data_IF_882166514601
#
_entry.id   IF_882166514601
#
_cell.length_a   1.000
_cell.length_b   1.000
_cell.length_c   1.000
_cell.angle_alpha   90.00
_cell.angle_beta   90.00
_cell.angle_gamma   90.00
#
_symmetry.space_group_name_H-M   'P 1'
#
loop_
_entity.id
_entity.type
_entity.pdbx_description
1 polymer ?
#
# COMPACT_ATOMS: atom_id res chain seq x y z
N UNK A 1 -72.17 -38.94 -29.45
CA UNK A 1 -71.80 -37.96 -29.02
C UNK A 1 -71.11 -37.05 -29.30
N UNK A 2 -71.25 -36.33 -30.04
CA UNK A 2 -72.12 -35.03 -30.33
C UNK A 2 -72.02 -33.90 -28.94
N UNK A 3 -70.92 -32.96 -29.60
CA UNK A 3 -71.37 -31.51 -29.23
C UNK A 3 -71.12 -31.32 -27.88
N UNK A 4 -70.67 -30.00 -27.30
CA UNK A 4 -70.82 -28.35 -27.64
C UNK A 4 -70.18 -27.52 -26.81
N UNK A 5 -69.46 -26.75 -27.53
CA UNK A 5 -68.63 -25.36 -27.08
C UNK A 5 -68.87 -24.80 -26.23
N UNK A 6 -68.49 -23.51 -25.24
CA UNK A 6 -68.24 -22.56 -25.57
C UNK A 6 -67.04 -21.59 -25.26
N UNK A 7 -67.00 -20.29 -25.68
CA UNK A 7 -65.85 -19.34 -25.52
C UNK A 7 -65.73 -18.26 -23.93
N UNK A 8 -65.21 -17.85 -23.34
CA UNK A 8 -64.28 -16.54 -23.80
C UNK A 8 -63.49 -16.21 -22.27
N UNK A 9 -61.98 -15.24 -23.01
CA UNK A 9 -61.34 -14.84 -22.68
C UNK A 9 -61.88 -13.38 -21.97
N UNK A 10 -61.27 -12.35 -21.23
CA UNK A 10 -59.93 -12.49 -20.58
C UNK A 10 -59.37 -12.25 -19.39
N UNK A 11 -58.20 -12.15 -19.03
CA UNK A 11 -57.23 -10.77 -18.52
C UNK A 11 -55.80 -11.14 -17.69
N UNK A 12 -54.57 -11.28 -18.25
CA UNK A 12 -53.41 -11.06 -16.59
C UNK A 12 -52.28 -11.70 -17.88
N UNK A 13 -51.84 -11.54 -18.60
CA UNK A 13 -50.19 -12.09 -19.39
C UNK A 13 -49.33 -10.53 -19.44
N UNK A 14 -48.33 -10.56 -18.27
CA UNK A 14 -46.79 -10.84 -18.97
C UNK A 14 -45.79 -10.84 -18.11
N UNK A 15 -44.75 -11.54 -18.21
CA UNK A 15 -43.59 -11.49 -17.28
C UNK A 15 -42.68 -11.10 -18.65
N UNK A 16 -41.49 -10.18 -18.17
CA UNK A 16 -40.45 -10.62 -18.63
C UNK A 16 -39.60 -9.65 -20.04
N UNK A 17 -38.29 -8.79 -19.79
CA UNK A 17 -38.11 -8.51 -21.19
C UNK A 17 -37.15 -7.43 -21.36
N UNK A 18 -35.87 -7.91 -21.19
CA UNK A 18 -34.21 -6.38 -21.01
C UNK A 18 -34.78 -5.73 -22.67
N UNK A 19 -35.12 -4.11 -23.02
CA UNK A 19 -33.97 -4.31 -24.03
C UNK A 19 -33.61 -2.39 -24.10
N UNK A 20 -32.54 -2.15 -23.97
CA UNK A 20 -31.84 -0.62 -24.24
C UNK A 20 -32.28 0.36 -25.20
N UNK A 21 -32.46 1.61 -24.34
CA UNK A 21 -32.37 3.06 -25.21
C UNK A 21 -33.23 4.15 -24.34
N UNK A 22 -32.30 5.43 -24.11
CA UNK A 22 -32.00 6.30 -24.81
C UNK A 22 -32.97 7.25 -25.61
N UNK A 23 -34.45 8.46 -24.30
CA UNK A 23 -34.29 9.46 -25.01
C UNK A 23 -34.40 10.18 -23.79
N UNK A 24 -33.97 11.34 -23.71
CA UNK A 24 -34.32 12.42 -22.86
C UNK A 24 -34.91 13.32 -23.31
N UNK A 25 -36.24 13.41 -22.87
CA UNK A 25 -37.36 14.61 -23.61
C UNK A 25 -36.72 15.39 -22.73
N UNK A 26 -36.33 17.06 -23.79
CA UNK A 26 -36.13 18.21 -24.05
C UNK A 26 -37.15 19.26 -22.36
N UNK A 27 -35.85 19.87 -21.76
CA UNK A 27 -36.33 21.10 -20.68
C UNK A 27 -35.66 22.20 -21.10
N UNK A 28 -35.56 23.70 -22.28
CA UNK A 28 -35.11 23.98 -22.32
C UNK A 28 -34.93 25.06 -21.15
N UNK A 29 -33.07 25.39 -21.10
CA UNK A 29 -32.79 27.01 -20.47
C UNK A 29 -31.73 27.85 -21.47
N UNK A 30 -32.53 28.92 -21.54
CA UNK A 30 -31.75 30.17 -22.26
C UNK A 30 -30.72 30.53 -21.11
N UNK A 31 -29.38 30.92 -22.53
CA UNK A 31 -28.56 31.84 -22.00
C UNK A 31 -26.93 31.51 -22.83
N UNK A 32 -26.74 32.26 -23.62
CA UNK A 32 -25.82 32.14 -24.67
C UNK A 32 -24.66 33.16 -23.75
N UNK A 33 -22.96 32.16 -23.85
CA UNK A 33 -21.79 33.20 -23.44
C UNK A 33 -21.30 32.41 -24.18
N UNK A 34 -19.69 33.57 -25.28
CA UNK A 34 -19.20 33.26 -26.07
C UNK A 34 -18.04 32.36 -25.75
N UNK A 35 -17.13 31.65 -26.82
CA UNK A 35 -16.36 30.72 -26.94
C UNK A 35 -15.04 31.13 -26.03
N UNK A 36 -14.28 30.55 -24.87
CA UNK A 36 -13.32 30.47 -24.69
C UNK A 36 -12.78 29.23 -25.11
N UNK A 37 -11.67 28.81 -26.52
CA UNK A 37 -11.18 27.69 -26.09
C UNK A 37 -10.30 27.70 -24.89
N UNK A 38 -10.32 26.81 -24.35
CA UNK A 38 -9.08 26.77 -23.37
C UNK A 38 -7.98 25.89 -24.06
N UNK A 39 -7.33 26.68 -24.38
CA UNK A 39 -5.85 26.01 -24.61
C UNK A 39 -5.01 24.88 -23.62
N UNK A 40 -5.29 23.87 -23.52
CA UNK A 40 -4.96 22.84 -22.71
C UNK A 40 -3.34 22.95 -22.77
N UNK A 41 -2.90 23.87 -22.09
CA UNK A 41 -1.49 24.12 -21.93
C UNK A 41 -0.61 22.76 -21.25
N UNK A 42 -0.45 21.88 -22.04
CA UNK A 42 0.30 20.88 -21.26
C UNK A 42 1.39 20.86 -20.42
N UNK A 43 1.11 21.07 -19.38
CA UNK A 43 2.05 21.08 -18.55
C UNK A 43 3.19 19.95 -18.44
N UNK A 44 4.24 19.93 -18.49
CA UNK A 44 5.16 19.17 -18.48
C UNK A 44 6.05 18.74 -17.07
N UNK A 45 5.80 17.97 -16.82
CA UNK A 45 5.96 17.10 -15.39
C UNK A 45 7.38 16.68 -15.43
N UNK A 46 8.29 17.61 -14.32
CA UNK A 46 9.76 17.12 -14.03
C UNK A 46 9.59 16.30 -13.05
N UNK A 47 10.40 14.77 -13.32
CA UNK A 47 10.82 14.11 -12.03
C UNK A 47 12.26 13.95 -12.28
N UNK A 48 12.95 13.87 -10.93
CA UNK A 48 14.05 13.61 -10.67
C UNK A 48 14.51 11.95 -10.51
N UNK A 49 14.89 11.76 -11.52
CA UNK A 49 15.87 10.26 -11.57
C UNK A 49 16.66 9.70 -10.59
N UNK A 50 17.36 9.66 -9.70
CA UNK A 50 18.56 9.14 -8.95
C UNK A 50 19.38 8.16 -9.46
N UNK A 51 20.08 8.20 -10.51
CA UNK A 51 21.15 7.55 -10.48
C UNK A 51 22.36 7.04 -9.96
N UNK A 52 22.55 6.55 -8.81
CA UNK A 52 23.48 6.71 -8.24
C UNK A 52 24.34 7.60 -7.52
N UNK A 53 23.22 9.08 -6.75
CA UNK A 53 23.79 9.92 -6.14
C UNK A 53 23.75 11.27 -7.39
N UNK A 54 23.86 11.01 -8.60
CA UNK A 54 23.47 11.95 -9.25
C UNK A 54 21.92 12.41 -9.89
N UNK A 55 21.51 13.50 -9.73
CA UNK A 55 20.20 13.57 -10.19
C UNK A 55 20.05 13.99 -11.97
N UNK A 56 19.23 13.01 -12.50
CA UNK A 56 19.27 13.55 -13.99
C UNK A 56 17.77 14.04 -14.00
N UNK A 57 17.71 15.08 -14.15
CA UNK A 57 16.91 15.70 -15.35
C UNK A 57 15.90 15.08 -15.99
N UNK A 58 14.54 14.82 -15.59
CA UNK A 58 13.44 14.06 -16.54
C UNK A 58 12.00 14.91 -17.03
N UNK A 59 11.34 15.00 -18.37
CA UNK A 59 10.56 15.53 -18.77
C UNK A 59 9.31 14.32 -18.63
N UNK A 60 8.14 13.95 -18.81
CA UNK A 60 7.67 13.26 -19.12
C UNK A 60 6.36 13.49 -20.47
N UNK A 61 6.04 13.37 -21.05
CA UNK A 61 5.74 13.99 -22.31
C UNK A 61 3.74 13.00 -22.03
N UNK A 62 2.94 13.45 -22.57
CA UNK A 62 1.45 13.34 -23.11
C UNK A 62 1.17 12.32 -22.97
N UNK A 63 2.64 11.40 -23.83
CA UNK A 63 2.11 9.80 -23.86
C UNK A 63 2.63 8.75 -22.97
N UNK A 64 3.01 9.72 -21.76
CA UNK A 64 3.52 8.69 -20.54
C UNK A 64 5.19 8.42 -20.83
N UNK A 65 5.48 8.79 -22.20
CA UNK A 65 7.19 8.19 -22.19
C UNK A 65 7.91 9.42 -21.67
N UNK A 66 9.14 8.81 -21.22
CA UNK A 66 10.16 9.60 -20.25
C UNK A 66 10.86 10.33 -21.20
N UNK A 67 11.42 11.51 -21.00
CA UNK A 67 12.68 12.27 -21.59
C UNK A 67 13.47 12.42 -20.76
N UNK A 68 14.64 12.04 -21.05
CA UNK A 68 16.09 12.23 -20.25
C UNK A 68 16.85 13.60 -20.81
N UNK A 69 17.56 14.41 -19.79
CA UNK A 69 18.24 15.17 -19.81
C UNK A 69 19.74 14.79 -20.83
N UNK A 70 20.12 15.07 -22.22
CA UNK A 70 21.11 14.72 -22.64
C UNK A 70 22.53 14.81 -22.17
N UNK A 71 22.63 16.37 -21.49
CA UNK A 71 23.53 17.10 -21.08
C UNK A 71 24.22 16.45 -19.57
N UNK A 72 22.81 16.16 -18.71
CA UNK A 72 23.17 15.31 -17.44
C UNK A 72 23.76 13.71 -17.50
N UNK A 73 23.28 12.92 -18.28
CA UNK A 73 23.38 12.18 -18.90
C UNK A 73 25.08 12.10 -19.72
N UNK A 74 25.13 12.91 -20.41
CA UNK A 74 26.62 12.73 -21.02
C UNK A 74 27.71 13.18 -19.91
N UNK A 75 27.46 13.96 -19.02
CA UNK A 75 28.24 14.25 -17.89
C UNK A 75 28.46 13.09 -16.76
N UNK A 76 27.42 12.32 -16.73
CA UNK A 76 27.31 11.21 -15.71
C UNK A 76 28.42 10.33 -16.11
N UNK A 77 28.43 10.26 -17.79
CA UNK A 77 29.08 8.92 -18.67
C UNK A 77 30.34 9.57 -19.08
N UNK A 78 30.59 10.87 -18.76
CA UNK A 78 32.02 11.55 -18.75
C UNK A 78 32.31 11.93 -20.02
N UNK A 79 31.26 12.16 -21.18
CA UNK A 79 31.41 12.88 -22.39
C UNK A 79 31.80 13.82 -22.28
N UNK A 80 33.36 14.19 -22.61
CA UNK A 80 33.57 15.52 -22.87
C UNK A 80 33.09 16.74 -23.31
N UNK A 81 32.13 16.12 -24.34
CA UNK A 81 31.37 17.04 -24.97
C UNK A 81 30.29 16.16 -26.07
N UNK A 82 28.79 17.04 -24.37
CA UNK A 82 28.00 16.16 -24.95
C UNK A 82 26.81 16.59 -25.99
N UNK A 83 27.01 17.93 -26.60
CA UNK A 83 26.47 17.59 -27.90
C UNK A 83 27.27 16.53 -29.05
N UNK A 84 28.53 16.37 -29.48
CA UNK A 84 29.27 15.67 -30.26
C UNK A 84 29.30 14.10 -29.82
N UNK A 85 28.70 13.77 -28.82
CA UNK A 85 28.08 12.57 -28.07
C UNK A 85 27.03 12.58 -28.52
N UNK A 86 26.03 12.88 -28.45
CA UNK A 86 24.94 13.14 -29.02
C UNK A 86 24.28 12.76 -30.25
N UNK A 87 25.20 13.63 -31.37
CA UNK A 87 24.80 13.79 -32.49
C UNK A 87 25.96 12.48 -33.12
N UNK A 88 26.63 11.78 -32.64
CA UNK A 88 27.93 10.24 -33.24
C UNK A 88 26.82 9.31 -32.84
N UNK A 89 26.06 9.37 -31.62
CA UNK A 89 25.73 8.24 -30.61
C UNK A 89 24.38 8.17 -30.83
N UNK A 90 23.11 8.84 -31.01
CA UNK A 90 21.81 9.56 -30.67
C UNK A 90 21.85 9.23 -32.13
N UNK A 91 20.75 8.37 -32.32
CA UNK A 91 19.63 9.16 -33.89
C UNK A 91 18.36 10.15 -34.06
N UNK A 92 18.73 11.15 -34.79
CA UNK A 92 17.94 12.36 -34.91
C UNK A 92 16.24 12.46 -34.42
N UNK A 93 16.03 11.08 -34.76
CA UNK A 93 14.23 11.32 -34.41
C UNK A 93 13.98 11.23 -32.68
N UNK A 94 14.76 11.16 -31.78
CA UNK A 94 14.85 10.21 -30.73
C UNK A 94 16.03 11.61 -29.76
N UNK A 95 15.97 13.22 -30.35
CA UNK A 95 16.38 13.80 -29.86
C UNK A 95 15.23 15.33 -29.82
N UNK A 96 15.07 15.88 -28.48
CA UNK A 96 14.54 17.16 -28.78
C UNK A 96 14.93 18.17 -27.92
N UNK A 97 14.89 19.25 -28.52
CA UNK A 97 15.65 20.32 -28.10
C UNK A 97 14.42 21.24 -27.36
N UNK A 98 14.36 21.30 -25.98
CA UNK A 98 12.87 21.66 -25.36
C UNK A 98 14.04 23.51 -24.64
N UNK A 99 13.15 24.26 -24.67
CA UNK A 99 13.83 25.40 -23.55
C UNK A 99 13.28 24.87 -22.12
N UNK A 100 14.07 25.64 -21.32
CA UNK A 100 13.89 25.40 -19.84
C UNK A 100 14.20 26.62 -19.17
N UNK A 101 12.87 27.04 -18.72
CA UNK A 101 12.69 28.25 -17.78
C UNK A 101 13.78 27.89 -16.30
N UNK A 102 14.65 28.96 -16.32
CA UNK A 102 15.30 28.97 -15.11
C UNK A 102 14.96 30.70 -15.02
N UNK A 103 15.65 31.16 -13.38
CA UNK A 103 15.69 32.40 -12.78
C UNK A 103 16.20 33.22 -13.46
N UNK A 104 17.25 33.01 -14.18
CA UNK A 104 18.39 33.36 -14.92
C UNK A 104 18.02 34.05 -16.35
N UNK A 105 16.87 33.21 -16.69
CA UNK A 105 16.50 33.14 -17.87
C UNK A 105 16.15 31.65 -19.03
N UNK A 106 15.90 31.86 -20.07
CA UNK A 106 15.50 30.36 -20.90
C UNK A 106 16.51 29.84 -21.14
N UNK A 107 17.12 29.12 -20.98
CA UNK A 107 18.09 28.05 -21.76
C UNK A 107 17.37 26.52 -22.52
N UNK A 108 17.94 26.71 -23.95
CA UNK A 108 17.68 25.50 -24.75
C UNK A 108 18.36 24.22 -23.77
N UNK A 109 17.80 23.12 -23.53
CA UNK A 109 18.42 21.33 -23.50
C UNK A 109 18.33 20.71 -24.13
N UNK A 110 18.90 19.78 -24.45
CA UNK A 110 18.78 18.90 -25.05
C UNK A 110 18.33 17.25 -24.49
N UNK A 111 16.75 16.69 -24.63
CA UNK A 111 16.38 15.82 -24.28
C UNK A 111 16.73 14.60 -25.01
N UNK A 112 16.72 13.33 -24.35
CA UNK A 112 17.03 12.15 -25.57
C UNK A 112 16.15 10.99 -24.84
N UNK A 113 15.60 10.13 -25.69
CA UNK A 113 14.11 9.21 -25.60
C UNK A 113 15.48 8.23 -24.97
N UNK A 114 14.33 6.97 -24.45
CA UNK A 114 14.71 5.73 -23.74
C UNK A 114 16.15 4.73 -24.37
N UNK A 115 15.47 4.57 -25.66
CA UNK A 115 16.80 3.96 -26.72
C UNK A 115 17.51 4.66 -27.03
N UNK A 116 18.03 5.93 -27.31
CA UNK A 116 18.96 6.86 -27.14
C UNK A 116 19.83 7.22 -25.97
N UNK A 117 19.11 7.16 -24.68
CA UNK A 117 20.09 6.86 -23.34
C UNK A 117 20.58 5.56 -23.68
N UNK A 118 20.40 4.20 -23.68
CA UNK A 118 20.46 3.20 -23.65
C UNK A 118 21.86 2.86 -24.26
N UNK A 119 21.84 3.30 -26.13
CA UNK A 119 22.91 3.77 -26.91
C UNK A 119 23.74 4.63 -26.62
N UNK A 120 23.78 5.55 -25.62
CA UNK A 120 25.04 6.39 -24.96
C UNK A 120 25.51 5.49 -23.73
N UNK A 121 24.92 4.59 -23.23
CA UNK A 121 25.61 4.14 -21.86
C UNK A 121 26.11 2.61 -22.43
N UNK A 122 26.18 1.69 -23.69
CA UNK A 122 26.55 0.73 -23.90
C UNK A 122 27.67 1.37 -25.08
N UNK A 123 27.48 2.77 -25.54
CA UNK A 123 29.26 3.16 -26.13
C UNK A 123 29.99 4.23 -25.44
N UNK A 124 29.33 4.09 -23.56
CA UNK A 124 30.34 4.67 -22.99
C UNK A 124 31.56 3.88 -23.05
N UNK A 125 32.63 4.47 -22.76
CA UNK A 125 33.50 3.58 -22.22
C UNK A 125 34.24 3.76 -20.66
N UNK A 126 33.34 4.68 -19.96
CA UNK A 126 33.56 4.43 -18.05
C UNK A 126 33.01 3.05 -17.49
N UNK A 127 34.21 2.66 -16.72
CA UNK A 127 33.70 1.44 -15.76
C UNK A 127 32.53 1.18 -15.23
N UNK A 128 31.53 2.26 -14.98
CA UNK A 128 30.43 2.76 -14.13
C UNK A 128 29.41 2.43 -15.42
N UNK A 129 29.90 2.42 -17.04
CA UNK A 129 28.55 1.61 -17.98
C UNK A 129 28.73 0.04 -18.10
N UNK A 130 29.91 -0.61 -17.77
CA UNK A 130 30.39 -1.86 -17.69
C UNK A 130 29.21 -2.52 -17.32
N UNK A 131 29.17 -2.75 -15.91
CA UNK A 131 27.87 -3.67 -15.30
C UNK A 131 26.70 -3.69 -16.34
N UNK A 132 25.88 -2.68 -16.94
CA UNK A 132 25.04 -2.61 -17.61
C UNK A 132 24.99 -2.90 -18.91
N UNK A 133 26.42 -3.01 -19.19
CA UNK A 133 26.46 -3.26 -20.59
C UNK A 133 25.98 -4.93 -20.77
N UNK A 134 26.84 -5.46 -19.53
CA UNK A 134 26.62 -6.94 -19.75
C UNK A 134 25.92 -6.99 -19.01
N UNK A 135 25.14 -6.67 -18.15
CA UNK A 135 23.52 -7.61 -17.97
C UNK A 135 22.64 -7.48 -19.01
N UNK A 136 22.43 -6.02 -19.80
CA UNK A 136 22.04 -6.06 -20.70
C UNK A 136 22.05 -7.52 -21.71
N UNK A 137 23.76 -7.56 -22.01
CA UNK A 137 23.89 -8.47 -23.31
C UNK A 137 24.13 -9.79 -22.78
N UNK A 138 23.98 -10.13 -21.28
CA UNK A 138 24.47 -11.81 -20.80
C UNK A 138 23.07 -12.21 -20.55
N UNK A 139 22.32 -11.22 -19.62
CA UNK A 139 20.95 -11.37 -19.00
C UNK A 139 19.89 -11.12 -19.50
N UNK A 140 19.97 -9.73 -19.92
CA UNK A 140 18.12 -9.63 -20.45
C UNK A 140 18.03 -9.87 -21.97
N UNK A 141 19.09 -9.78 -22.78
CA UNK A 141 19.10 -10.21 -24.18
C UNK A 141 18.82 -11.52 -24.52
N UNK A 142 19.51 -12.41 -23.99
CA UNK A 142 19.61 -13.70 -23.72
C UNK A 142 18.45 -14.45 -23.09
N UNK A 143 17.60 -13.76 -22.11
CA UNK A 143 16.24 -14.03 -20.99
C UNK A 143 15.39 -14.29 -22.47
N UNK A 144 15.43 -12.35 -23.02
CA UNK A 144 14.43 -12.56 -23.93
C UNK A 144 14.43 -13.51 -25.27
N UNK A 145 15.77 -13.30 -25.66
CA UNK A 145 15.62 -14.56 -26.70
C UNK A 145 15.09 -16.06 -26.63
N UNK A 146 15.24 -16.60 -25.55
CA UNK A 146 15.17 -17.56 -25.26
C UNK A 146 13.93 -17.78 -24.55
N UNK A 147 13.28 -17.24 -23.80
CA UNK A 147 11.68 -17.45 -23.38
C UNK A 147 10.57 -16.34 -23.78
N UNK A 148 11.32 -15.06 -24.90
CA UNK A 148 10.16 -14.57 -25.41
C UNK A 148 9.74 -13.02 -24.27
N UNK A 149 10.47 -13.22 -23.25
CA UNK A 149 10.16 -12.05 -22.12
C UNK A 149 11.25 -12.31 -21.35
N UNK A 150 11.24 -10.92 -20.69
CA UNK A 150 12.59 -10.87 -19.54
C UNK A 150 11.25 -10.72 -18.19
N UNK A 151 11.64 -11.08 -17.27
CA UNK A 151 11.10 -11.77 -16.05
C UNK A 151 12.08 -11.50 -14.71
N UNK A 152 12.35 -9.81 -14.24
CA UNK A 152 13.04 -10.06 -13.16
C UNK A 152 12.83 -11.07 -12.39
N UNK A 153 13.84 -12.49 -11.93
CA UNK A 153 13.41 -13.28 -11.00
C UNK A 153 13.17 -12.36 -9.43
N UNK A 154 11.76 -12.00 -8.55
CA UNK A 154 12.13 -12.26 -7.48
C UNK A 154 12.68 -12.74 -6.73
N UNK A 155 13.94 -12.14 -6.34
CA UNK A 155 14.63 -12.35 -5.44
C UNK A 155 13.90 -12.67 -4.28
N UNK A 156 13.45 -13.86 -3.54
CA UNK A 156 12.15 -14.39 -3.19
C UNK A 156 12.91 -13.63 -1.93
N UNK A 157 12.64 -12.51 -1.04
CA UNK A 157 12.65 -12.34 0.16
C UNK A 157 12.05 -13.38 1.28
N UNK A 158 13.20 -14.15 1.37
CA UNK A 158 12.41 -15.59 2.28
C UNK A 158 11.44 -15.01 3.29
N UNK A 159 10.09 -15.55 2.70
CA UNK A 159 9.17 -15.08 3.49
C UNK A 159 9.30 -15.51 5.24
N UNK A 160 9.01 -14.41 6.13
CA UNK A 160 9.22 -14.55 7.27
C UNK A 160 8.63 -16.38 7.38
N UNK A 161 9.20 -17.20 8.33
CA UNK A 161 8.33 -18.34 8.68
C UNK A 161 7.04 -18.32 9.02
N UNK A 162 6.05 -18.80 8.37
CA UNK A 162 4.80 -18.71 8.85
C UNK A 162 4.45 -19.25 10.68
N UNK A 163 4.17 -17.98 11.37
CA UNK A 163 4.22 -18.62 12.67
C UNK A 163 3.53 -19.78 12.94
N UNK A 164 3.94 -20.49 14.21
CA UNK A 164 3.80 -21.71 14.74
C UNK A 164 2.25 -21.80 15.20
N UNK A 165 1.50 -22.38 14.45
CA UNK A 165 -0.06 -22.66 14.93
C UNK A 165 -0.20 -23.86 15.41
N UNK A 166 -1.00 -23.83 16.47
CA UNK A 166 -0.89 -24.96 17.17
C UNK A 166 -3.34 -24.63 17.24
N UNK A 167 -3.43 -26.17 17.13
CA UNK A 167 -4.73 -26.61 17.52
C UNK A 167 -4.91 -26.92 18.73
N UNK A 168 -5.66 -26.36 19.77
CA UNK A 168 -6.13 -27.25 20.85
C UNK A 168 -7.40 -28.23 21.09
N UNK A 169 -7.80 -29.18 21.59
CA UNK A 169 -9.39 -29.18 21.96
C UNK A 169 -9.53 -28.78 23.58
N UNK A 170 -10.51 -27.64 23.88
CA UNK A 170 -10.95 -27.19 24.94
C UNK A 170 -12.55 -27.87 25.34
N UNK A 171 -12.13 -28.33 26.26
CA UNK A 171 -13.81 -28.60 27.14
C UNK A 171 -14.47 -27.23 27.64
N UNK A 172 -15.30 -26.47 28.04
CA UNK A 172 -16.28 -25.75 28.47
C UNK A 172 -15.37 -25.67 30.06
N UNK A 173 -15.02 -26.53 30.61
CA UNK A 173 -14.64 -26.11 32.31
C UNK A 173 -13.14 -25.66 31.91
N UNK A 174 -12.50 -26.15 31.17
CA UNK A 174 -10.91 -25.67 31.30
C UNK A 174 -10.93 -24.04 30.08
N UNK A 175 -11.96 -23.68 29.58
CA UNK A 175 -12.16 -21.95 29.24
C UNK A 175 -12.58 -21.95 30.05
N UNK A 176 -13.27 -21.96 30.91
CA UNK A 176 -14.19 -21.00 32.24
C UNK A 176 -13.14 -20.94 32.70
N UNK A 177 -12.40 -21.95 33.62
CA UNK A 177 -10.92 -21.90 34.08
C UNK A 177 -10.10 -20.71 33.60
N UNK A 178 -9.38 -20.78 32.63
CA UNK A 178 -8.83 -19.57 31.77
C UNK A 178 -9.68 -18.21 31.93
N UNK A 179 -10.72 -17.89 31.46
CA UNK A 179 -11.29 -16.90 32.10
C UNK A 179 -10.83 -16.14 33.49
N UNK A 180 -11.52 -17.44 34.33
CA UNK A 180 -11.33 -17.08 35.89
C UNK A 180 -10.29 -16.49 36.34
N UNK A 181 -9.25 -17.43 35.43
CA UNK A 181 -8.07 -17.33 36.00
C UNK A 181 -7.34 -15.44 35.58
N UNK A 182 -7.79 -14.71 34.07
CA UNK A 182 -7.46 -13.60 33.52
C UNK A 182 -8.53 -12.58 34.27
N UNK A 183 -9.45 -12.81 35.45
CA UNK A 183 -10.35 -12.30 35.64
C UNK A 183 -9.30 -11.89 37.15
N UNK A 184 -8.96 -12.84 37.75
CA UNK A 184 -8.35 -13.10 38.74
C UNK A 184 -6.60 -12.41 39.22
N UNK A 185 -6.26 -12.19 37.99
CA UNK A 185 -5.13 -11.53 36.97
C UNK A 185 -5.19 -10.24 37.10
N UNK A 186 -5.84 -9.87 36.79
CA UNK A 186 -6.58 -8.27 36.82
C UNK A 186 -6.61 -7.93 37.80
N UNK A 187 -7.87 -8.54 39.08
CA UNK A 187 -7.84 -7.88 40.28
C UNK A 187 -6.76 -7.94 41.34
N UNK A 188 -5.57 -8.59 41.08
CA UNK A 188 -4.65 -8.91 41.47
C UNK A 188 -3.76 -7.91 40.95
N UNK A 189 -3.57 -7.46 39.64
CA UNK A 189 -3.15 -6.13 39.14
C UNK A 189 -3.87 -4.60 39.62
N UNK A 190 -4.88 -5.13 40.12
CA UNK A 190 -5.38 -3.70 40.50
C UNK A 190 -4.90 -2.98 41.90
N UNK A 191 -5.21 -4.26 42.51
CA UNK A 191 -4.87 -4.37 43.95
C UNK A 191 -3.23 -3.99 44.03
N UNK A 192 -2.30 -4.89 43.00
CA UNK A 192 -0.88 -4.05 43.35
C UNK A 192 -0.90 -2.52 42.85
N UNK A 193 -1.37 -2.17 42.28
CA UNK A 193 -1.02 -0.49 42.10
C UNK A 193 -2.04 0.24 43.27
N UNK A 194 -2.69 -0.24 44.33
CA UNK A 194 -3.00 0.63 44.89
C UNK A 194 -1.86 0.35 46.12
N UNK A 195 -1.43 -0.48 46.43
CA UNK A 195 -0.40 -1.09 47.50
C UNK A 195 0.63 -0.45 46.87
N UNK A 196 1.26 -0.75 45.78
CA UNK A 196 2.62 -0.10 44.99
C UNK A 196 2.37 1.59 45.83
N UNK A 197 1.18 2.34 45.48
CA UNK A 197 1.25 3.56 46.12
C UNK A 197 1.15 4.31 47.21
N UNK A 198 1.12 3.14 48.13
CA UNK A 198 1.01 3.19 49.31
C UNK A 198 2.13 2.85 50.26
N UNK A 199 2.97 2.03 49.62
CA UNK A 199 4.49 1.48 49.76
C UNK A 199 5.71 2.75 49.31
N UNK A 200 5.12 3.69 48.39
CA UNK A 200 6.14 3.75 47.81
C UNK A 200 5.98 5.77 48.62
N UNK A 201 4.71 6.07 49.15
CA UNK A 201 4.49 6.66 50.26
C UNK A 201 5.64 7.01 51.47
N UNK A 202 5.49 5.67 51.59
CA UNK A 202 6.32 5.20 52.70
C UNK A 202 7.85 4.58 52.71
N UNK A 203 8.09 5.13 51.51
CA UNK A 203 9.15 5.47 51.15
C UNK A 203 10.18 3.86 50.95
N UNK A 204 8.90 2.81 50.93
CA UNK A 204 9.76 1.23 50.89
C UNK A 204 10.24 0.96 49.83
N UNK A 205 11.98 0.04 49.90
CA UNK A 205 12.28 -0.25 48.90
C UNK A 205 11.28 -1.51 48.20
N UNK A 206 10.42 -2.22 48.78
CA UNK A 206 9.76 -3.40 48.43
C UNK A 206 8.77 -2.46 46.93
N UNK A 207 8.41 -0.75 47.13
CA UNK A 207 7.66 -0.48 45.95
C UNK A 207 7.86 -0.53 44.98
N UNK A 208 9.40 -0.42 44.48
CA UNK A 208 10.10 -1.02 43.08
C UNK A 208 9.43 -2.80 42.34
N UNK A 209 9.76 -3.66 43.83
CA UNK A 209 9.18 -4.77 43.00
C UNK A 209 7.71 -4.81 42.68
N UNK A 210 6.51 -4.41 43.37
CA UNK A 210 5.49 -3.99 43.30
C UNK A 210 5.02 -3.22 42.34
N UNK A 211 5.39 -2.31 41.62
CA UNK A 211 5.58 -1.85 40.79
C UNK A 211 5.60 -2.73 38.83
N UNK A 212 6.54 -3.09 39.02
CA UNK A 212 6.88 -4.11 37.92
C UNK A 212 6.04 -5.05 37.95
N UNK A 213 4.71 -5.59 39.06
CA UNK A 213 3.96 -6.39 39.12
C UNK A 213 2.67 -5.70 38.59
N UNK A 214 2.34 -4.14 39.32
CA UNK A 214 1.07 -3.38 39.17
C UNK A 214 1.12 -2.87 37.51
N UNK A 215 2.69 -3.07 36.75
CA UNK A 215 2.25 -2.05 35.26
C UNK A 215 2.92 -2.61 34.65
N UNK A 216 3.65 -3.49 34.19
CA UNK A 216 4.59 -4.08 33.13
C UNK A 216 3.82 -5.01 32.35
N UNK A 217 2.80 -6.22 33.72
CA UNK A 217 1.69 -7.04 33.01
C UNK A 217 0.62 -6.52 32.96
N UNK A 218 0.24 -5.32 32.26
CA UNK A 218 -0.59 -4.65 31.80
C UNK A 218 -0.32 -4.86 30.47
N UNK A 219 -0.11 -5.26 29.40
CA UNK A 219 0.96 -5.35 28.90
C UNK A 219 0.39 -7.26 28.09
N UNK A 220 0.76 -7.87 28.83
CA UNK A 220 0.45 -9.80 28.97
C UNK A 220 -1.62 -9.57 29.13
N UNK A 221 -1.81 -8.56 30.10
CA UNK A 221 -3.12 -8.94 30.32
C UNK A 221 -4.27 -8.28 29.39
N UNK A 222 -3.70 -6.84 28.33
CA UNK A 222 -4.63 -6.63 27.53
C UNK A 222 -4.32 -8.02 26.31
N UNK A 223 -3.20 -8.26 26.12
CA UNK A 223 -3.18 -9.85 24.88
C UNK A 223 -3.71 -10.49 25.00
N UNK A 224 -3.56 -11.25 26.73
CA UNK A 224 -4.94 -12.21 27.20
C UNK A 224 -6.23 -11.97 26.86
N UNK A 225 -6.80 -11.15 26.94
CA UNK A 225 -8.17 -10.58 27.12
C UNK A 225 -8.52 -10.88 25.53
N UNK A 226 -7.55 -10.05 25.02
CA UNK A 226 -8.06 -10.20 23.42
C UNK A 226 -8.20 -11.68 22.82
N UNK A 227 -7.06 -12.71 23.16
CA UNK A 227 -7.42 -14.09 22.86
C UNK A 227 -8.15 -14.67 23.57
N UNK A 228 -8.78 -14.46 24.83
CA UNK A 228 -9.87 -14.93 25.25
C UNK A 228 -11.51 -14.60 25.00
N UNK A 229 -11.51 -13.25 24.64
CA UNK A 229 -12.72 -12.99 23.67
C UNK A 229 -12.84 -13.51 22.52
N UNK A 230 -11.96 -14.50 21.86
CA UNK A 230 -11.81 -14.39 20.54
C UNK A 230 -12.04 -15.97 20.72
N UNK A 231 -11.68 -16.94 21.57
CA UNK A 231 -11.86 -18.10 21.75
C UNK A 231 -13.25 -18.60 22.55
N UNK A 232 -13.97 -17.07 23.42
CA UNK A 232 -15.01 -17.47 23.77
C UNK A 232 -16.19 -16.43 23.29
N UNK A 233 -15.87 -16.23 22.24
CA UNK A 233 -17.09 -14.89 21.21
C UNK A 233 -18.41 -15.88 21.40
N UNK A 234 -18.27 -17.09 21.32
CA UNK A 234 -19.87 -17.77 20.77
C UNK A 234 -20.69 -18.26 21.71
N UNK A 235 -20.14 -18.20 23.49
CA UNK A 235 -20.70 -18.08 24.68
C UNK A 235 -21.14 -16.51 25.06
N UNK A 236 -22.65 -17.19 25.66
CA UNK A 236 -23.15 -15.83 26.25
C UNK A 236 -22.78 -15.80 27.56
N UNK A 237 -23.41 -14.79 27.96
CA UNK A 237 -23.56 -14.75 29.69
C UNK A 237 -24.53 -15.09 30.31
N UNK A 238 -24.04 -15.78 30.98
CA UNK A 238 -25.03 -16.67 31.82
C UNK A 238 -24.76 -15.96 33.41
N UNK A 239 -25.71 -15.51 33.93
CA UNK A 239 -25.09 -15.54 35.49
C UNK A 239 -25.33 -16.40 36.49
N UNK A 240 -26.10 -17.27 36.33
CA UNK A 240 -26.19 -18.61 37.35
C UNK A 240 -25.03 -19.85 36.64
N UNK A 241 -23.96 -19.16 36.04
CA UNK A 241 -23.37 -20.44 35.98
C UNK A 241 -21.79 -19.87 35.86
N UNK A 242 -20.94 -19.99 35.78
CA UNK A 242 -20.01 -19.69 36.26
C UNK A 242 -19.21 -19.13 34.48
N UNK A 243 -20.02 -18.44 34.01
CA UNK A 243 -19.76 -17.73 32.29
C UNK A 243 -19.96 -16.04 32.81
N UNK A 244 -20.54 -16.27 34.12
CA UNK A 244 -20.72 -14.90 34.63
C UNK A 244 -19.07 -13.78 34.57
N UNK A 245 -18.39 -14.40 34.67
CA UNK A 245 -17.14 -13.77 34.44
C UNK A 245 -16.75 -12.98 32.47
N UNK A 246 -17.35 -13.85 31.37
CA UNK A 246 -17.50 -13.57 30.33
C UNK A 246 -17.99 -11.25 30.51
N UNK A 247 -18.75 -11.28 31.21
CA UNK A 247 -19.16 -9.77 31.69
C UNK A 247 -18.19 -8.67 32.13
N UNK A 248 -17.35 -9.38 32.51
CA UNK A 248 -15.51 -8.82 33.53
C UNK A 248 -14.95 -8.83 31.89
N UNK A 249 -14.85 -9.45 31.18
CA UNK A 249 -13.81 -10.23 30.40
C UNK A 249 -14.50 -8.86 29.18
N UNK A 250 -15.68 -8.85 28.54
CA UNK A 250 -15.78 -8.33 27.57
C UNK A 250 -16.16 -6.80 28.06
N UNK A 251 -16.93 -6.58 29.62
CA UNK A 251 -16.57 -5.13 29.99
C UNK A 251 -15.22 -4.23 30.19
N UNK A 252 -14.28 -4.72 29.86
CA UNK A 252 -13.34 -4.95 30.18
C UNK A 252 -12.41 -3.24 29.24
N UNK A 253 -12.40 -1.95 29.95
CA UNK A 253 -11.42 -1.71 29.03
C UNK A 253 -9.96 -1.37 28.69
N UNK A 254 -9.01 -1.39 28.03
CA UNK A 254 -7.91 -1.70 28.20
C UNK A 254 -7.52 -0.26 27.95
N UNK A 255 -7.82 1.08 27.94
CA UNK A 255 -7.17 2.42 27.94
C UNK A 255 -7.75 3.17 29.18
N UNK A 256 -8.83 2.41 30.11
CA UNK A 256 -8.69 2.73 31.47
C UNK A 256 -7.79 2.41 32.16
N UNK A 257 -6.76 1.41 32.14
CA UNK A 257 -5.84 0.75 33.15
C UNK A 257 -4.74 1.87 32.73
N UNK A 258 -4.64 3.09 32.88
CA UNK A 258 -3.03 4.07 32.35
C UNK A 258 -2.05 2.99 32.97
N UNK A 259 -1.18 2.73 32.12
CA UNK A 259 0.52 3.13 32.45
C UNK A 259 0.91 4.55 32.55
N UNK A 260 0.75 5.25 33.37
CA UNK A 260 1.87 6.65 33.23
C UNK A 260 3.25 6.25 33.46
N UNK A 261 3.61 6.16 32.58
CA UNK A 261 5.32 6.28 32.46
C UNK A 261 6.04 6.97 32.91
#
# INVERSE_FOLDING_TARGET
MFDSATNTIPKGNKSAGFLTSFELSNARFIGGFHQKEIKMTTQIQFSIFNFKNSPVRTITDPNSEIWFCGTDVCDILGYVNAPDAMKKHCKEAGIAKRYISYPSGRKEAIFINEPNLYRLIIKSRKPEAEPFEAWVFEEVLPQIRKTGKYQLQPQQLALPEPEKKFSFEFTEYELQQLVWLWFAFMRGIVTFQHIEKAFRVLGSNMSSQIYGQAYEYLSVLRSTNQILNRITSDFDIDQMTNWRVLKHLRGFNPKAVKIDF
#
